data_IF_499397695403
#
_entry.id   IF_499397695403
#
_cell.length_a   1.000
_cell.length_b   1.000
_cell.length_c   1.000
_cell.angle_alpha   90.00
_cell.angle_beta   90.00
_cell.angle_gamma   90.00
#
_symmetry.space_group_name_H-M   'P 1'
#
loop_
_entity.id
_entity.type
_entity.pdbx_description
1 polymer ?
#
# COMPACT_ATOMS: atom_id res chain seq x y z
N UNK A 1 -1.81 1.29 29.00
CA UNK A 1 -1.90 1.69 27.56
C UNK A 1 -2.33 0.32 26.85
N UNK A 2 -3.31 0.53 26.30
CA UNK A 2 -3.71 -0.56 25.59
C UNK A 2 -3.39 -0.97 24.36
N UNK A 3 -3.15 -2.64 24.49
CA UNK A 3 -2.72 -2.92 22.93
C UNK A 3 -3.55 -3.21 22.54
N UNK A 4 -4.49 -3.24 21.20
CA UNK A 4 -5.36 -3.24 20.35
C UNK A 4 -5.34 -4.60 20.47
N UNK A 5 -6.65 -5.65 21.05
CA UNK A 5 -6.59 -6.84 21.12
C UNK A 5 -6.33 -7.09 19.62
N UNK A 6 -5.46 -8.01 18.98
CA UNK A 6 -5.38 -8.70 17.71
C UNK A 6 -6.38 -9.83 17.82
N UNK A 7 -7.42 -9.45 17.97
CA UNK A 7 -9.00 -10.46 17.60
C UNK A 7 -9.12 -11.13 16.26
N UNK A 8 -8.56 -10.29 15.12
CA UNK A 8 -9.05 -10.83 13.88
C UNK A 8 -7.56 -10.80 12.93
N UNK A 9 -7.46 -11.69 11.74
CA UNK A 9 -6.68 -11.51 11.16
C UNK A 9 -6.05 -10.29 10.24
N UNK A 10 -5.08 -9.47 10.19
CA UNK A 10 -4.53 -8.45 9.85
C UNK A 10 -4.42 -8.61 8.74
N UNK A 11 -5.31 -7.32 7.71
CA UNK A 11 -5.64 -6.82 6.32
C UNK A 11 -4.71 -5.82 6.13
N UNK A 12 -3.88 -5.95 4.86
CA UNK A 12 -3.13 -4.53 4.50
C UNK A 12 -3.40 -4.19 2.81
N UNK A 13 -4.29 -2.96 2.32
CA UNK A 13 -4.18 -2.88 1.25
C UNK A 13 -3.29 -1.73 1.31
N UNK A 14 -2.46 -2.28 0.25
CA UNK A 14 -0.98 -1.33 -0.87
C UNK A 14 -1.32 -0.72 -1.62
N UNK A 15 -1.15 0.51 -1.68
CA UNK A 15 -1.76 1.51 -3.08
C UNK A 15 -0.29 2.05 -3.77
N UNK A 16 -0.28 1.77 -5.26
CA UNK A 16 0.99 2.35 -5.80
C UNK A 16 0.12 3.94 -6.68
N UNK A 17 0.18 4.81 -5.53
CA UNK A 17 -0.66 6.01 -6.40
C UNK A 17 -0.05 6.51 -8.25
N UNK A 18 -0.89 6.49 -9.02
CA UNK A 18 -0.87 7.22 -9.76
C UNK A 18 -2.28 8.01 -10.44
N UNK A 19 -1.83 9.07 -11.48
CA UNK A 19 -2.99 9.86 -12.25
C UNK A 19 -4.02 9.52 -12.92
N UNK A 20 -3.53 8.17 -13.42
CA UNK A 20 -4.31 7.91 -14.75
C UNK A 20 -4.51 6.23 -14.34
N UNK A 21 -3.49 5.62 -13.35
CA UNK A 21 -3.77 3.91 -13.00
C UNK A 21 -3.13 4.44 -11.94
N UNK A 22 -3.90 3.41 -10.67
CA UNK A 22 -3.59 3.58 -9.53
C UNK A 22 -3.64 1.59 -9.32
N UNK A 23 -2.51 0.98 -8.84
CA UNK A 23 -2.37 0.00 -8.15
C UNK A 23 -2.76 -0.02 -6.93
N UNK A 24 -3.99 -1.70 -6.89
CA UNK A 24 -3.59 -1.99 -5.36
C UNK A 24 -3.53 -3.24 -5.43
N UNK A 25 -3.62 -3.91 -4.11
CA UNK A 25 -3.21 -4.73 -3.38
C UNK A 25 -3.82 -4.97 -1.96
N UNK A 26 -4.71 -6.12 -1.89
CA UNK A 26 -4.77 -6.58 -0.74
C UNK A 26 -4.05 -7.74 -0.21
N UNK A 27 -3.14 -8.43 1.31
CA UNK A 27 -2.74 -9.05 1.70
C UNK A 27 -3.42 -9.23 2.73
N UNK A 28 -3.51 -10.68 3.35
CA UNK A 28 -4.32 -11.02 4.61
C UNK A 28 -3.12 -11.79 5.37
N UNK A 29 -3.21 -11.75 6.92
CA UNK A 29 -2.14 -12.85 7.57
C UNK A 29 -2.94 -13.96 7.79
N UNK A 30 -2.81 -15.06 7.24
CA UNK A 30 -3.55 -16.84 7.69
C UNK A 30 -3.05 -16.55 9.12
N UNK A 31 -2.15 -16.24 10.07
CA UNK A 31 -2.39 -16.13 11.36
C UNK A 31 -2.78 -15.10 12.32
N UNK A 32 -3.18 -14.50 13.53
CA UNK A 32 -3.64 -13.92 14.04
C UNK A 32 -2.71 -13.14 14.62
N UNK A 33 -0.80 -13.61 14.66
CA UNK A 33 0.20 -12.90 15.29
C UNK A 33 0.84 -13.80 14.32
N UNK A 34 1.08 -13.00 12.98
CA UNK A 34 1.81 -13.35 11.70
C UNK A 34 3.38 -13.50 12.39
N UNK A 35 4.30 -13.80 12.31
CA UNK A 35 5.81 -14.23 12.75
C UNK A 35 6.34 -14.19 11.58
N UNK A 36 6.28 -14.60 10.09
CA UNK A 36 6.77 -15.08 9.11
C UNK A 36 6.48 -14.52 7.88
N UNK A 37 7.40 -14.17 6.62
CA UNK A 37 6.98 -13.77 5.64
C UNK A 37 5.88 -14.40 5.09
N UNK A 38 5.84 -15.84 5.62
CA UNK A 38 4.56 -17.40 4.65
C UNK A 38 3.24 -17.15 5.32
N UNK A 39 3.70 -16.25 6.51
CA UNK A 39 2.11 -16.04 7.15
C UNK A 39 0.79 -15.23 6.51
N UNK A 40 1.54 -14.36 5.39
CA UNK A 40 0.88 -13.51 4.59
C UNK A 40 0.29 -14.23 2.99
N UNK A 41 -0.89 -13.60 2.69
CA UNK A 41 -0.89 -13.96 1.39
C UNK A 41 -1.95 -13.32 0.68
N UNK A 42 -1.88 -12.98 -0.76
CA UNK A 42 -2.69 -12.36 -1.52
C UNK A 42 -4.03 -12.78 -1.18
N UNK A 43 -4.83 -11.66 -1.20
CA UNK A 43 -6.33 -11.71 -1.18
C UNK A 43 -6.87 -11.23 -2.19
N UNK A 44 -6.39 -10.23 -2.84
CA UNK A 44 -6.95 -9.30 -3.65
C UNK A 44 -5.64 -8.31 -4.65
N UNK A 45 -5.94 -8.34 -6.06
CA UNK A 45 -5.03 -7.42 -7.16
C UNK A 45 -5.87 -6.69 -7.61
N UNK A 46 -5.41 -5.63 -7.88
CA UNK A 46 -5.72 -4.72 -9.68
C UNK A 46 -5.21 -3.42 -9.56
N UNK A 47 -5.97 -3.04 -11.02
CA UNK A 47 -5.96 -1.74 -11.31
C UNK A 47 -7.00 -0.70 -10.98
N UNK A 48 -7.25 0.73 -10.56
CA UNK A 48 -8.07 1.65 -10.71
C UNK A 48 -7.44 2.33 -12.20
N UNK A 49 -8.30 2.39 -13.25
CA UNK A 49 -7.99 3.19 -14.35
C UNK A 49 -9.37 4.59 -14.42
N UNK A 50 -8.43 5.35 -15.05
CA UNK A 50 -9.41 6.64 -14.79
C UNK A 50 -9.51 7.22 -16.52
N UNK A 51 -10.69 7.63 -16.75
CA UNK A 51 -10.12 8.08 -18.13
C UNK A 51 -9.31 9.30 -18.14
N UNK A 52 -8.93 9.16 -19.87
CA UNK A 52 -7.95 10.34 -19.87
C UNK A 52 -8.61 11.59 -20.48
N UNK A 53 -9.95 11.37 -21.32
CA UNK A 53 -10.50 12.52 -21.45
C UNK A 53 -11.25 13.54 -20.32
N UNK A 54 -11.01 13.03 -19.30
CA UNK A 54 -11.40 13.46 -17.88
C UNK A 54 -10.82 14.91 -17.44
N UNK A 55 -10.87 15.51 -16.69
CA UNK A 55 -10.30 16.84 -16.25
C UNK A 55 -9.55 16.28 -14.38
N UNK A 56 -8.36 17.00 -14.66
CA UNK A 56 -7.82 16.27 -12.89
C UNK A 56 -8.26 15.99 -12.39
N UNK A 57 -9.69 17.68 -11.88
CA UNK A 57 -10.24 17.23 -10.69
C UNK A 57 -11.64 16.47 -10.72
N UNK A 58 -11.88 15.89 -11.85
CA UNK A 58 -13.04 14.57 -12.34
C UNK A 58 -12.13 13.36 -11.92
N UNK A 59 -11.09 13.29 -11.97
CA UNK A 59 -10.01 12.21 -12.23
C UNK A 59 -9.57 12.03 -10.42
N UNK A 60 -9.35 13.12 -10.21
CA UNK A 60 -8.73 12.79 -8.74
C UNK A 60 -10.25 12.28 -7.82
N UNK A 61 -11.76 12.79 -8.15
CA UNK A 61 -13.05 12.35 -7.62
C UNK A 61 -12.87 11.11 -7.71
N UNK A 62 -12.82 10.34 -9.44
CA UNK A 62 -12.61 9.03 -9.58
C UNK A 62 -11.60 8.03 -8.63
N UNK A 63 -10.74 8.45 -8.63
CA UNK A 63 -9.79 7.75 -7.60
C UNK A 63 -10.06 7.87 -6.32
N UNK A 64 -10.65 8.94 -5.85
CA UNK A 64 -10.88 9.02 -4.50
C UNK A 64 -12.23 8.13 -4.16
N UNK A 65 -13.22 7.98 -4.94
CA UNK A 65 -14.35 7.52 -5.13
C UNK A 65 -13.82 6.16 -4.58
N UNK A 66 -13.20 5.39 -5.81
CA UNK A 66 -13.29 3.85 -6.09
C UNK A 66 -11.86 3.63 -4.74
N UNK A 67 -11.27 4.46 -4.27
CA UNK A 67 -10.68 3.46 -3.04
C UNK A 67 -11.19 3.88 -2.01
N UNK A 68 -12.54 4.78 -1.68
CA UNK A 68 -13.08 5.06 -0.77
C UNK A 68 -14.34 3.40 -0.50
N UNK A 69 -14.46 2.74 -1.88
CA UNK A 69 -15.71 1.97 -2.03
C UNK A 69 -14.40 0.51 -1.79
N UNK A 70 -13.33 0.56 -2.42
CA UNK A 70 -12.08 -0.58 -1.77
C UNK A 70 -12.00 -1.02 -0.09
N UNK A 71 -12.04 1.01 0.05
CA UNK A 71 -11.71 0.36 1.89
C UNK A 71 -13.06 -0.26 2.49
N UNK A 72 -14.44 0.09 1.93
CA UNK A 72 -15.64 0.05 2.44
C UNK A 72 -15.46 -1.81 2.04
N UNK A 73 -15.22 -2.25 1.09
CA UNK A 73 -15.53 -4.03 0.76
C UNK A 73 -14.79 -4.98 1.33
N UNK A 74 -13.33 -4.16 1.45
CA UNK A 74 -11.93 -4.97 1.99
C UNK A 74 -12.09 -5.09 3.15
N UNK A 75 -12.26 -3.93 4.02
CA UNK A 75 -12.16 -3.93 5.21
C UNK A 75 -10.81 -3.77 6.04
N UNK A 76 -9.39 -3.47 5.17
CA UNK A 76 -8.16 -3.28 5.93
C UNK A 76 -8.31 -2.51 7.28
N UNK A 77 -7.43 -3.51 8.15
CA UNK A 77 -6.90 -2.68 9.41
C UNK A 77 -5.62 -1.38 8.66
N UNK A 78 -5.10 -1.75 7.80
CA UNK A 78 -3.99 -0.52 7.73
C UNK A 78 -4.15 -0.19 6.02
N UNK A 79 -3.98 0.93 5.91
CA UNK A 79 -3.53 1.13 3.93
C UNK A 79 -2.05 1.68 4.38
N UNK A 80 -1.42 0.94 2.96
CA UNK A 80 0.15 1.24 2.70
C UNK A 80 -0.22 2.48 1.12
N UNK A 81 0.80 3.30 1.24
CA UNK A 81 1.09 3.99 0.36
C UNK A 81 2.59 3.93 0.10
N UNK A 82 3.30 4.42 -0.83
CA UNK A 82 4.52 4.84 -1.70
C UNK A 82 4.66 6.24 -1.08
N UNK A 83 5.47 6.91 -0.20
CA UNK A 83 5.64 8.14 0.18
C UNK A 83 6.65 8.91 -0.87
N UNK A 84 5.90 9.91 -1.41
CA UNK A 84 6.30 10.91 -2.40
C UNK A 84 7.94 10.97 -2.42
N UNK A 85 8.11 10.48 -3.64
CA UNK A 85 9.78 11.07 -3.87
C UNK A 85 9.94 11.75 -4.89
N UNK A 86 11.19 12.51 -4.97
CA UNK A 86 11.91 13.62 -5.37
C UNK A 86 12.36 13.36 -7.04
N UNK A 87 12.45 13.45 -7.99
CA UNK A 87 12.81 12.67 -9.18
C UNK A 87 12.72 12.79 -10.43
N UNK A 88 11.26 13.36 -10.75
CA UNK A 88 10.44 13.70 -11.42
C UNK A 88 10.03 14.87 -12.09
N UNK A 89 10.07 15.36 -13.26
CA UNK A 89 9.97 17.07 -13.54
C UNK A 89 8.66 17.14 -12.50
N UNK A 90 8.22 18.82 -12.37
CA UNK A 90 7.63 19.36 -11.51
C UNK A 90 6.38 19.15 -11.99
N UNK A 91 5.28 18.86 -12.92
CA UNK A 91 4.31 18.51 -13.74
C UNK A 91 3.99 17.42 -13.18
N UNK A 92 4.72 16.09 -13.80
CA UNK A 92 4.43 14.85 -13.34
C UNK A 92 4.44 14.78 -11.35
N UNK A 93 5.08 15.48 -11.03
CA UNK A 93 5.40 15.68 -9.47
C UNK A 93 4.08 16.10 -8.55
N UNK A 94 3.51 17.59 -9.30
CA UNK A 94 2.25 17.60 -8.94
C UNK A 94 1.29 16.67 -8.72
N UNK A 95 0.73 16.61 -10.61
CA UNK A 95 -0.07 15.26 -10.46
C UNK A 95 -0.06 13.98 -9.63
N UNK A 96 1.10 13.40 -9.27
CA UNK A 96 1.03 12.42 -8.65
C UNK A 96 0.80 12.68 -6.99
N UNK A 97 1.15 13.44 -6.79
CA UNK A 97 1.03 14.21 -5.26
C UNK A 97 -0.48 14.50 -5.52
N UNK A 98 -1.47 15.08 -6.07
CA UNK A 98 -2.82 15.23 -6.07
C UNK A 98 -3.67 14.21 -5.76
N UNK A 99 -3.28 13.37 -7.11
CA UNK A 99 -3.78 11.56 -7.10
C UNK A 99 -3.20 11.17 -5.57
N UNK A 100 -1.97 11.19 -4.94
CA UNK A 100 -1.90 10.78 -3.68
C UNK A 100 -2.65 11.72 -2.62
N UNK A 101 -2.95 12.67 -2.37
CA UNK A 101 -4.00 13.26 -2.30
C UNK A 101 -5.31 13.27 -1.80
N UNK A 102 -5.55 12.58 -2.68
CA UNK A 102 -6.93 12.25 -3.17
C UNK A 102 -7.52 10.92 -2.03
N UNK A 103 -6.35 10.18 -2.42
CA UNK A 103 -6.19 8.13 -1.90
C UNK A 103 -5.89 8.68 -0.47
N UNK A 104 -5.12 9.83 0.23
CA UNK A 104 -5.13 9.74 2.30
C UNK A 104 -6.59 10.48 2.10
N UNK A 105 -6.92 10.95 1.29
CA UNK A 105 -8.27 11.80 1.91
C UNK A 105 -9.30 10.63 1.81
N UNK A 106 -9.16 9.71 1.00
CA UNK A 106 -10.27 8.69 1.21
C UNK A 106 -9.77 7.71 2.57
N UNK A 107 -8.56 7.15 2.59
CA UNK A 107 -8.11 6.65 4.00
C UNK A 107 -8.45 7.22 5.18
N UNK A 108 -8.27 8.87 5.33
CA UNK A 108 -8.56 9.54 6.43
C UNK A 108 -10.26 9.19 6.33
N UNK A 109 -11.22 9.66 5.94
CA UNK A 109 -12.52 9.49 5.79
C UNK A 109 -12.87 8.42 6.24
N UNK A 110 -12.29 7.29 6.27
CA UNK A 110 -12.68 5.73 6.54
C UNK A 110 -11.75 5.26 8.07
N UNK A 111 -11.26 6.36 8.40
CA UNK A 111 -10.32 6.00 10.01
C UNK A 111 -9.76 5.07 9.86
N UNK A 112 -8.92 4.55 8.41
CA UNK A 112 -7.97 3.51 8.17
C UNK A 112 -6.41 4.54 8.05
N UNK A 113 -5.28 3.56 9.50
CA UNK A 113 -4.09 4.31 9.40
C UNK A 113 -3.62 4.44 8.34
N UNK A 114 -2.46 5.06 7.85
CA UNK A 114 -1.99 4.96 6.69
C UNK A 114 -0.77 4.79 7.20
N UNK A 115 0.47 3.87 6.44
CA UNK A 115 1.49 3.29 6.68
C UNK A 115 1.99 4.22 5.72
N UNK A 116 3.15 5.11 5.58
CA UNK A 116 4.15 5.28 4.50
C UNK A 116 5.07 4.71 4.43
N UNK A 117 5.55 4.56 3.15
CA UNK A 117 7.09 3.63 2.72
C UNK A 117 7.58 4.09 1.50
N UNK A 118 8.54 4.33 1.71
CA UNK A 118 9.71 4.77 0.50
C UNK A 118 9.77 3.44 -0.34
N UNK A 119 10.12 4.05 -1.41
CA UNK A 119 10.46 2.77 -2.72
C UNK A 119 11.84 2.19 -2.49
N UNK A 120 13.18 2.46 -2.33
CA UNK A 120 14.43 1.95 -0.89
C UNK A 120 14.14 1.26 -0.40
N UNK A 121 13.07 1.61 0.78
CA UNK A 121 12.72 0.55 2.29
C UNK A 121 11.85 -0.80 1.53
N UNK A 122 10.75 -0.56 0.61
CA UNK A 122 10.32 -1.33 -0.63
C UNK A 122 11.50 -2.83 -0.74
N UNK A 123 12.12 -2.11 -1.65
CA UNK A 123 13.20 -2.76 -2.24
C UNK A 123 14.14 -3.48 -1.44
N UNK A 124 14.45 -2.80 -0.49
CA UNK A 124 15.46 -3.06 0.77
C UNK A 124 14.45 -4.46 1.25
N UNK A 125 13.47 -4.42 1.93
CA UNK A 125 12.71 -5.33 2.58
C UNK A 125 12.37 -6.61 1.62
N UNK A 126 11.58 -6.36 0.05
CA UNK A 126 11.54 -7.30 -0.86
C UNK A 126 12.84 -7.82 -1.04
N UNK A 127 13.94 -7.73 -1.51
CA UNK A 127 14.93 -7.97 -2.52
C UNK A 127 16.03 -7.64 -1.37
N UNK A 128 16.37 -7.55 -0.40
CA UNK A 128 17.88 -7.03 0.69
C UNK A 128 18.00 -6.18 -0.14
N UNK A 129 18.46 -5.13 -0.83
CA UNK A 129 19.15 -3.99 -1.03
C UNK A 129 17.94 -3.33 -1.61
N UNK A 130 18.70 -1.79 -1.62
CA UNK A 130 17.42 -0.81 -1.25
C UNK A 130 17.93 -0.02 -3.60
N UNK A 131 18.83 -0.54 -3.29
CA UNK A 131 18.97 -0.33 -5.14
C UNK A 131 19.00 -1.40 -5.54
N UNK A 132 17.89 -2.39 -5.63
CA UNK A 132 17.13 -3.19 -6.51
C UNK A 132 16.61 -2.90 -7.63
N UNK A 133 16.46 -3.82 -8.72
CA UNK A 133 16.02 -3.24 -9.51
C UNK A 133 14.43 -3.51 -9.40
N UNK A 134 13.64 -3.21 -10.54
CA UNK A 134 12.06 -3.69 -10.31
C UNK A 134 12.00 -4.61 -10.60
N UNK A 135 12.63 -5.62 -11.58
CA UNK A 135 12.79 -6.86 -11.91
C UNK A 135 13.18 -7.72 -10.59
N UNK A 136 14.25 -7.96 -10.22
CA UNK A 136 14.47 -8.54 -9.22
C UNK A 136 13.54 -8.45 -7.53
N UNK A 137 12.50 -6.85 -7.36
CA UNK A 137 11.69 -6.82 -6.56
C UNK A 137 10.24 -7.71 -7.16
N UNK A 138 10.34 -7.84 -8.34
CA UNK A 138 8.95 -8.61 -8.87
C UNK A 138 9.40 -10.02 -8.54
N UNK A 139 10.74 -10.67 -9.01
CA UNK A 139 11.33 -11.91 -9.19
C UNK A 139 11.06 -12.57 -7.59
N UNK A 140 11.62 -11.27 -6.57
CA UNK A 140 11.46 -11.75 -4.96
C UNK A 140 10.45 -12.16 -4.50
N UNK A 141 9.13 -11.29 -5.08
CA UNK A 141 8.01 -11.34 -4.65
C UNK A 141 7.36 -12.88 -5.03
N UNK A 142 7.67 -13.31 -6.46
CA UNK A 142 7.30 -14.36 -7.02
C UNK A 142 7.71 -15.70 -5.51
N UNK A 143 9.06 -15.37 -5.60
CA UNK A 143 9.79 -16.42 -5.02
C UNK A 143 8.91 -16.49 -3.46
N UNK A 144 8.49 -15.30 -2.61
CA UNK A 144 7.56 -15.44 -1.31
C UNK A 144 6.31 -15.97 -1.95
N UNK A 145 5.88 -15.57 -2.95
CA UNK A 145 4.03 -15.70 -2.57
C UNK A 145 3.59 -16.69 -3.49
N UNK A 146 4.60 -17.25 -4.18
CA UNK A 146 4.50 -18.41 -5.31
C UNK A 146 2.90 -18.11 -7.01
N UNK A 147 3.37 -16.64 -7.39
CA UNK A 147 2.39 -16.49 -8.19
C UNK A 147 3.29 -16.61 -9.53
N UNK A 148 2.65 -17.01 -10.43
CA UNK A 148 3.31 -17.35 -11.90
C UNK A 148 3.59 -15.56 -12.67
N UNK A 149 4.54 -15.76 -13.18
CA UNK A 149 5.18 -14.31 -13.62
C UNK A 149 4.02 -14.27 -15.05
N UNK A 150 4.16 -12.64 -15.22
CA UNK A 150 3.25 -12.42 -16.30
C UNK A 150 1.29 -12.14 -15.94
N UNK A 151 1.25 -12.48 -14.53
CA UNK A 151 0.00 -12.27 -14.15
C UNK A 151 -0.36 -11.58 -13.67
N UNK A 152 0.44 -10.36 -12.99
CA UNK A 152 0.15 -8.94 -12.80
C UNK A 152 0.29 -7.97 -13.70
N UNK A 153 -0.61 -6.36 -13.88
CA UNK A 153 0.15 -5.67 -14.03
C UNK A 153 0.94 -5.22 -13.30
N UNK A 154 1.71 -4.56 -14.20
CA UNK A 154 2.54 -3.39 -13.42
C UNK A 154 2.60 -2.55 -12.07
N UNK A 155 1.32 -1.87 -12.15
CA UNK A 155 1.20 -0.88 -10.56
C UNK A 155 0.54 -2.50 -10.19
N UNK A 156 0.10 -2.95 -10.53
CA UNK A 156 -0.50 -4.20 -9.49
C UNK A 156 0.49 -4.79 -8.34
N UNK A 157 1.42 -5.00 -9.48
CA UNK A 157 2.54 -5.62 -8.68
C UNK A 157 3.24 -4.36 -7.66
N UNK A 158 3.56 -3.36 -8.37
CA UNK A 158 4.09 -2.57 -7.41
C UNK A 158 3.53 -2.32 -5.79
N UNK A 159 2.23 -2.24 -6.11
CA UNK A 159 0.96 -2.27 -4.62
C UNK A 159 1.23 -3.50 -3.75
N UNK A 160 1.27 -4.72 -4.35
CA UNK A 160 1.34 -5.45 -3.82
C UNK A 160 2.73 -5.60 -2.94
N UNK A 161 4.12 -5.25 -3.59
CA UNK A 161 5.52 -4.87 -3.20
C UNK A 161 4.99 -3.84 -2.03
N UNK A 162 4.36 -2.85 -2.22
CA UNK A 162 4.31 -1.85 -1.42
C UNK A 162 3.50 -2.60 0.08
N UNK A 163 2.31 -3.15 0.03
CA UNK A 163 1.54 -3.84 1.05
C UNK A 163 2.62 -4.68 1.89
N UNK A 164 2.95 -6.10 1.13
CA UNK A 164 4.06 -6.94 1.48
C UNK A 164 4.72 -6.31 2.01
N UNK A 165 5.91 -5.17 1.37
CA UNK A 165 6.98 -4.53 2.77
C UNK A 165 6.73 -4.01 3.96
N UNK A 166 4.76 -2.85 3.50
CA UNK A 166 4.41 -2.79 5.29
C UNK A 166 4.13 -3.80 5.63
N UNK A 167 3.57 -5.23 5.36
CA UNK A 167 3.53 -6.25 6.46
C UNK A 167 4.85 -6.83 7.06
N UNK A 168 5.65 -6.68 6.56
CA UNK A 168 7.04 -7.39 6.87
C UNK A 168 7.88 -6.31 7.33
N UNK A 169 7.58 -5.02 7.44
CA UNK A 169 8.66 -4.25 8.12
C UNK A 169 7.57 -4.12 9.44
N UNK A 170 6.71 -4.35 9.96
CA UNK A 170 5.45 -4.73 11.02
C UNK A 170 6.07 -6.11 11.66
N UNK A 171 6.90 -6.92 11.37
CA UNK A 171 7.41 -8.20 11.89
C UNK A 171 8.82 -7.96 12.65
N UNK A 172 9.67 -6.78 12.29
CA UNK A 172 10.76 -6.37 12.37
C UNK A 172 10.75 -5.38 13.53
N UNK A 173 11.81 -4.95 13.87
CA UNK A 173 12.42 -3.82 15.10
C UNK A 173 11.41 -2.67 14.33
N UNK A 174 11.44 -2.20 13.22
CA UNK A 174 10.80 -1.41 12.49
C UNK A 174 9.28 -1.31 13.05
N UNK A 175 8.64 -2.25 13.38
CA UNK A 175 7.67 -2.91 13.52
C UNK A 175 7.17 -1.60 14.82
N UNK A 176 7.83 -1.50 15.78
CA UNK A 176 8.02 -0.28 16.67
C UNK A 176 7.87 0.80 16.49
N UNK A 177 8.08 1.47 15.15
CA UNK A 177 8.04 2.55 15.08
C UNK A 177 6.78 3.20 14.65
N UNK A 178 6.48 2.18 13.73
CA UNK A 178 4.81 2.07 12.83
C UNK A 178 3.53 2.05 14.13
N UNK A 179 3.85 1.46 15.13
CA UNK A 179 2.89 1.81 16.23
C UNK A 179 2.95 3.20 16.74
N UNK A 180 4.14 3.71 17.03
CA UNK A 180 4.16 4.84 17.41
C UNK A 180 3.25 5.88 16.87
N UNK A 181 3.51 5.94 15.54
CA UNK A 181 2.77 7.11 14.24
C UNK A 181 1.26 6.72 15.00
N UNK A 182 0.74 5.46 15.04
CA UNK A 182 -0.84 5.31 15.41
C UNK A 182 -0.79 5.97 16.88
N UNK A 183 -0.43 6.03 17.73
CA UNK A 183 -0.25 6.18 19.10
C UNK A 183 -0.13 8.37 18.92
N UNK A 184 -0.07 8.62 18.02
CA UNK A 184 0.47 10.06 18.34
C UNK A 184 -0.52 11.18 17.49
N UNK A 185 -2.03 10.35 17.20
CA UNK A 185 -3.58 10.81 16.79
C UNK A 185 -4.19 10.28 17.38
N UNK A 186 -4.29 10.63 18.40
CA UNK A 186 -5.54 10.59 19.58
C UNK A 186 -6.48 11.12 19.21
N UNK A 187 -8.11 10.27 19.05
CA UNK A 187 -9.31 10.57 18.68
C UNK A 187 -9.73 11.68 19.58
N UNK A 188 -9.81 12.94 18.76
CA UNK A 188 -10.49 14.11 19.38
C UNK A 188 -11.94 13.65 19.00
N UNK A 189 -12.41 13.72 20.19
CA UNK A 189 -13.71 14.10 21.08
C UNK A 189 -14.26 14.96 20.27
#
# INVERSE_FOLDING_TARGET
LGQIPVTEKSKILGIDPGSRVVGFALIGAIKVKPVSPKDWVVLDVGVIRTSTELSMPARLGQIHGAIFDLLSEMAPQYAAIEKAFHGVNAGTALKLGEARGAIIAAFSRRSVPTLEITPAEVKRIIAGNGAASKEQVYQALQALLGFERGRLPLDASDALAIAYASALARLGPMGQAFTNVAKKNPKRS
#
